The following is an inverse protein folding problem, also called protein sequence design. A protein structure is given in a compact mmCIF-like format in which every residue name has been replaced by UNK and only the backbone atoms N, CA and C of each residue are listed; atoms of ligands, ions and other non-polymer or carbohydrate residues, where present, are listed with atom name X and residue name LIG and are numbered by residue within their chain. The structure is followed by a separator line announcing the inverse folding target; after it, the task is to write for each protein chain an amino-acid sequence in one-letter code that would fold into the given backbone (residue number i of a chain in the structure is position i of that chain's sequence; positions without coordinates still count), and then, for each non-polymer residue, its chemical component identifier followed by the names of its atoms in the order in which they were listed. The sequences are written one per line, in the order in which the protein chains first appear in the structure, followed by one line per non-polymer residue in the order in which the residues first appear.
data_IF_616345636131
#
_entry.id   IF_616345636131
#
_cell.length_a   1.000
_cell.length_b   1.000
_cell.length_c   1.000
_cell.angle_alpha   90.00
_cell.angle_beta   90.00
_cell.angle_gamma   90.00
#
_symmetry.space_group_name_H-M   'P 1'
#
loop_
_entity.id
_entity.type
_entity.pdbx_description
1 polymer ?
#
# COMPACT_ATOMS: atom_id res chain seq x y z
N UNK A 1 -11.82 16.23 14.02
CA UNK A 1 -12.13 15.09 13.37
C UNK A 1 -10.87 15.68 11.80
N UNK A 2 -10.17 14.83 11.36
CA UNK A 2 -9.28 15.72 10.35
C UNK A 2 -9.43 14.18 9.08
N UNK A 3 -9.41 15.08 7.93
CA UNK A 3 -8.92 14.65 6.79
C UNK A 3 -7.20 14.23 6.42
N UNK A 4 -6.98 12.52 6.39
CA UNK A 4 -6.01 11.94 6.81
C UNK A 4 -5.78 10.92 5.16
N UNK A 5 -4.41 11.30 4.65
CA UNK A 5 -3.99 9.85 3.82
C UNK A 5 -2.95 9.22 4.18
N UNK A 6 -3.02 8.04 4.04
CA UNK A 6 -1.85 7.06 4.15
C UNK A 6 -1.46 6.75 2.72
N UNK A 7 -0.31 6.85 2.71
CA UNK A 7 0.09 6.63 1.54
C UNK A 7 1.35 4.93 1.67
N UNK A 8 1.24 4.30 0.95
CA UNK A 8 2.16 2.71 1.05
C UNK A 8 2.27 2.41 -0.31
N UNK A 9 3.21 2.22 -0.70
CA UNK A 9 4.03 1.10 -1.80
C UNK A 9 3.10 -0.41 -1.42
N UNK A 10 2.42 -1.46 -3.13
CA UNK A 10 1.80 -2.05 -2.70
C UNK A 10 2.90 -3.58 -2.37
N UNK A 11 3.18 -3.10 -1.20
CA UNK A 11 4.09 -4.54 -0.54
C UNK A 11 3.73 -4.76 0.90
N UNK A 12 3.47 -5.86 1.28
CA UNK A 12 3.13 -6.69 2.34
C UNK A 12 3.46 -5.81 3.46
N UNK A 13 4.68 -5.71 3.93
CA UNK A 13 5.63 -5.65 4.67
C UNK A 13 5.16 -3.71 5.13
N UNK A 14 5.07 -3.62 3.88
CA UNK A 14 4.66 -1.48 4.59
C UNK A 14 3.16 -1.26 4.33
N UNK A 15 2.26 -2.53 3.98
CA UNK A 15 1.01 -2.30 4.29
C UNK A 15 0.36 -2.61 5.59
N UNK A 16 1.08 -3.82 5.93
CA UNK A 16 0.23 -4.47 7.15
C UNK A 16 0.43 -3.39 8.19
N UNK A 17 1.24 -2.80 8.85
CA UNK A 17 1.54 -2.36 9.65
C UNK A 17 0.50 -0.88 9.63
N UNK A 18 0.14 -0.52 8.37
CA UNK A 18 -0.77 0.69 8.39
C UNK A 18 -2.12 -0.09 8.16
N UNK A 19 -2.31 -0.67 8.50
CA UNK A 19 -3.79 -1.53 8.29
C UNK A 19 -4.00 -1.17 10.12
N UNK A 20 -3.01 -1.39 10.77
CA UNK A 20 -3.39 -0.87 12.69
C UNK A 20 -3.84 0.23 12.66
N UNK A 21 -2.78 1.31 11.89
CA UNK A 21 -2.78 2.72 12.00
C UNK A 21 -3.80 3.19 11.83
N UNK A 22 -4.70 2.77 10.14
CA UNK A 22 -5.77 3.48 9.50
C UNK A 22 -7.08 3.11 10.69
N UNK A 23 -6.90 1.76 10.87
CA UNK A 23 -8.27 1.64 11.93
C UNK A 23 -8.44 2.26 13.10
N UNK A 24 -6.77 2.50 13.43
CA UNK A 24 -7.28 3.18 15.35
C UNK A 24 -7.24 4.66 14.53
N UNK A 25 -6.57 5.24 13.38
CA UNK A 25 -7.62 7.22 13.03
C UNK A 25 -8.43 6.90 12.79
N UNK A 26 -9.51 5.63 12.26
CA UNK A 26 -10.57 5.71 12.10
C UNK A 26 -11.76 5.53 13.57
N UNK A 27 -11.41 4.73 14.35
CA UNK A 27 -11.81 4.69 15.66
C UNK A 27 -11.92 5.70 16.07
N UNK A 28 -10.67 6.45 15.97
CA UNK A 28 -10.46 8.32 16.84
C UNK A 28 -11.63 9.06 16.15
N UNK A 29 -12.61 9.23 15.06
CA UNK A 29 -13.51 9.45 14.07
C UNK A 29 -12.33 10.88 13.19
N UNK A 30 -11.41 10.37 12.30
CA UNK A 30 -10.89 10.88 11.39
C UNK A 30 -11.29 10.58 10.15
N UNK A 31 -11.39 11.30 9.21
CA UNK A 31 -11.71 10.76 7.79
C UNK A 31 -10.62 10.27 7.18
N UNK A 32 -10.05 8.88 6.72
CA UNK A 32 -9.09 8.57 6.51
C UNK A 32 -9.06 7.79 5.16
N UNK A 33 -8.10 8.55 3.76
CA UNK A 33 -8.02 7.25 2.67
C UNK A 33 -6.87 6.89 3.03
N UNK A 34 -6.44 6.11 2.15
CA UNK A 34 -5.58 5.06 2.28
C UNK A 34 -5.18 4.38 0.54
N UNK A 35 -4.01 4.94 -0.17
CA UNK A 35 -3.55 4.85 -1.56
C UNK A 35 -2.53 3.87 -1.41
N UNK A 36 -3.08 2.48 -2.68
CA UNK A 36 -2.28 1.71 -1.93
C UNK A 36 -2.48 0.94 -3.08
N UNK A 37 -1.70 -0.46 -3.81
CA UNK A 37 -2.03 -1.68 -4.81
C UNK A 37 -3.65 -1.89 -4.63
N UNK A 38 -4.30 -2.49 -5.87
CA UNK A 38 -5.38 -2.90 -5.27
C UNK A 38 -5.70 -4.16 -4.88
N UNK A 39 -4.44 -5.03 -4.67
CA UNK A 39 -4.46 -6.73 -3.86
C UNK A 39 -4.74 -6.40 -2.70
N UNK A 40 -4.60 -4.84 -2.21
CA UNK A 40 -4.66 -4.38 -0.77
C UNK A 40 -6.43 -3.67 -0.31
N UNK A 41 -6.91 -3.47 -1.31
CA UNK A 41 -8.41 -3.20 -1.39
C UNK A 41 -9.32 -3.73 -0.12
N UNK A 42 -9.42 -4.83 0.15
CA UNK A 42 -10.51 -5.19 0.99
C UNK A 42 -10.00 -4.91 2.08
N UNK A 43 -8.94 -5.01 2.23
CA UNK A 43 -7.97 -5.48 3.36
C UNK A 43 -8.04 -3.50 3.98
N UNK A 44 -7.81 -2.72 3.57
CA UNK A 44 -7.83 -1.48 3.41
C UNK A 44 -9.48 -1.00 4.29
N UNK A 45 -10.50 -1.48 3.10
CA UNK A 45 -12.01 -1.00 3.51
C UNK A 45 -12.44 -1.90 4.58
N UNK A 46 -11.17 -2.99 5.31
CA UNK A 46 -11.78 -3.21 6.21
C UNK A 46 -11.55 -3.12 7.50
N UNK A 47 -10.85 -1.86 7.42
CA UNK A 47 -10.45 -1.18 8.62
C UNK A 47 -11.47 0.15 8.55
N UNK A 48 -11.80 0.35 8.12
CA UNK A 48 -13.24 1.34 7.96
C UNK A 48 -12.63 2.78 7.12
N UNK A 49 -11.43 2.85 6.42
CA UNK A 49 -10.59 4.10 5.44
C UNK A 49 -11.25 3.59 4.36
N UNK A 50 -11.48 4.57 3.44
CA UNK A 50 -11.58 4.56 2.33
C UNK A 50 -10.12 4.15 1.06
N UNK A 51 -10.45 3.52 0.55
CA UNK A 51 -9.38 2.83 -0.59
C UNK A 51 -9.05 3.79 -1.95
N UNK A 52 -7.71 3.96 -1.62
CA UNK A 52 -7.32 4.98 -3.38
C UNK A 52 -6.39 3.66 -3.72
N UNK A 53 -6.82 3.87 -5.37
CA UNK A 53 -6.15 3.52 -6.01
C UNK A 53 -4.49 4.14 -6.67
N UNK A 54 -3.62 3.17 -6.30
CA UNK A 54 -2.47 3.22 -7.36
C UNK A 54 -2.63 3.68 -8.30
N UNK A 55 -1.79 4.40 -9.27
CA UNK A 55 -2.18 4.01 -10.87
C UNK A 55 -1.26 3.09 -11.29
N UNK A 56 -1.72 2.61 -12.89
CA UNK A 56 -1.42 1.12 -12.74
C UNK A 56 0.53 1.04 -13.02
N UNK A 57 0.98 1.74 -13.08
CA UNK A 57 2.59 2.06 -13.29
C UNK A 57 3.15 2.13 -11.94
N UNK A 58 2.31 1.94 -10.89
CA UNK A 58 3.05 1.95 -9.47
C UNK A 58 2.34 0.45 -8.84
N UNK A 59 1.25 0.35 -9.67
CA UNK A 59 0.44 -1.12 -8.62
C UNK A 59 0.95 -1.95 -9.25
N UNK A 60 1.94 -2.96 -8.36
CA UNK A 60 3.03 -3.80 -9.21
C UNK A 60 2.42 -5.11 -7.78
N UNK A 61 2.85 -6.62 -8.25
CA UNK A 61 2.58 -7.61 -7.12
C UNK A 61 3.83 -7.66 -6.85
N UNK A 62 3.75 -7.65 -4.86
CA UNK A 62 5.25 -8.04 -4.40
C UNK A 62 5.56 -9.47 -4.59
N UNK A 63 4.65 -10.22 -4.71
CA UNK A 63 4.74 -11.83 -5.11
C UNK A 63 5.69 -12.33 -6.50
N UNK A 64 5.82 -11.44 -7.28
CA UNK A 64 6.59 -11.38 -8.39
C UNK A 64 7.49 -9.99 -8.65
N UNK A 65 8.11 -10.04 -8.26
CA UNK A 65 9.02 -8.67 -8.40
C UNK A 65 9.57 -8.72 -9.60
N UNK A 66 10.03 -9.57 -10.25
CA UNK A 66 11.11 -10.26 -11.45
C UNK A 66 10.33 -9.99 -12.75
N UNK A 67 8.53 -10.33 -12.46
CA UNK A 67 8.21 -10.23 -13.32
C UNK A 67 7.49 -8.18 -14.01
N UNK A 68 7.25 -8.08 -12.78
CA UNK A 68 6.91 -6.40 -12.15
C UNK A 68 8.22 -5.09 -12.93
N UNK A 69 9.40 -6.10 -12.32
CA UNK A 69 10.83 -5.47 -12.63
C UNK A 69 12.29 -6.24 -13.31
N UNK A 70 11.72 -6.75 -14.63
CA UNK A 70 13.23 -7.07 -15.24
C UNK A 70 14.03 -7.15 -15.43
N UNK A 71 14.71 -5.42 -15.27
CA UNK A 71 15.43 -5.07 -15.31
C UNK A 71 16.57 -5.42 -13.81
N UNK A 72 15.68 -5.98 -13.22
CA UNK A 72 16.53 -6.56 -12.14
C UNK A 72 16.87 -7.55 -11.70
N UNK A 73 16.60 -8.75 -12.41
CA UNK A 73 17.10 -10.00 -12.43
C UNK A 73 18.54 -10.31 -12.67
N UNK A 74 19.04 -10.97 -11.97
CA UNK A 74 20.45 -11.24 -11.95
C UNK A 74 21.16 -10.19 -11.31
N UNK A 75 20.38 -8.96 -10.76
CA UNK A 75 21.35 -8.27 -9.74
C UNK A 75 21.00 -8.32 -8.51
N UNK A 76 22.19 -7.87 -7.90
CA UNK A 76 22.45 -8.24 -6.14
C UNK A 76 22.50 -7.16 -5.60
N UNK A 77 22.51 -5.82 -5.82
CA UNK A 77 22.30 -4.52 -5.52
C UNK A 77 22.89 -3.50 -6.51
N UNK A 78 22.72 -2.17 -6.06
CA UNK A 78 22.85 -0.90 -6.73
C UNK A 78 24.47 -0.84 -7.64
N UNK A 79 24.58 -0.55 -8.91
CA UNK A 79 26.07 -0.72 -9.04
C UNK A 79 27.10 0.23 -8.91
N UNK A 80 28.25 -0.24 -8.24
CA UNK A 80 29.10 0.41 -7.49
C UNK A 80 29.85 0.72 -8.01
#
# INVERSE_FOLDING_TARGET
MSSLLLCSTPVRGHVTPLLAVARALVGAGHDVRFLTGRTYREAVEQTGARWCALPAEADYDDSDMDAAFPARVGRTGAAG
#
